data_IF_393695888093
#
_entry.id   IF_393695888093
#
_cell.length_a   1.000
_cell.length_b   1.000
_cell.length_c   1.000
_cell.angle_alpha   90.00
_cell.angle_beta   90.00
_cell.angle_gamma   90.00
#
_symmetry.space_group_name_H-M   'P 1'
#
loop_
_entity.id
_entity.type
_entity.pdbx_description
1 polymer ?
#
# COMPACT_ATOMS: atom_id res chain seq x y z
N UNK A 1 17.03 41.75 7.38
CA UNK A 1 16.47 40.74 6.50
C UNK A 1 15.54 39.46 7.46
N UNK A 2 14.28 39.56 7.26
CA UNK A 2 13.37 39.07 8.65
C UNK A 2 13.50 37.46 7.47
N UNK A 3 14.38 36.58 8.22
CA UNK A 3 14.21 35.46 8.46
C UNK A 3 12.60 34.66 8.55
N UNK A 4 12.03 33.96 7.17
CA UNK A 4 10.98 33.54 7.31
C UNK A 4 10.56 32.94 8.43
N UNK A 5 9.85 32.95 8.62
CA UNK A 5 9.32 31.91 10.08
C UNK A 5 8.58 30.70 9.75
N UNK A 6 8.96 30.04 8.51
CA UNK A 6 8.73 29.20 7.93
C UNK A 6 9.28 28.05 8.33
N UNK A 7 8.07 27.07 8.98
CA UNK A 7 8.74 25.75 9.72
C UNK A 7 9.41 24.23 8.33
N UNK A 8 9.90 24.31 8.87
CA UNK A 8 10.95 23.27 8.34
C UNK A 8 10.20 22.49 7.09
N UNK A 9 10.64 22.45 5.87
CA UNK A 9 9.54 21.93 4.67
C UNK A 9 8.95 20.31 5.47
N UNK A 10 10.07 19.44 5.76
CA UNK A 10 9.35 17.93 6.47
C UNK A 10 8.28 18.43 7.34
N UNK A 11 8.50 19.21 8.44
CA UNK A 11 7.65 19.19 9.67
C UNK A 11 6.20 19.87 8.68
N UNK A 12 6.16 20.57 7.55
CA UNK A 12 5.07 20.82 6.89
C UNK A 12 4.59 19.93 6.16
N UNK A 13 5.17 18.87 5.74
CA UNK A 13 5.12 17.64 4.70
C UNK A 13 3.91 16.53 5.82
N UNK A 14 4.65 16.46 7.24
CA UNK A 14 4.31 15.61 8.39
C UNK A 14 3.06 16.39 8.58
N UNK A 15 2.78 17.58 8.85
CA UNK A 15 1.49 18.34 9.45
C UNK A 15 0.56 17.83 8.10
N UNK A 16 0.97 17.36 6.75
CA UNK A 16 -0.26 17.56 6.02
C UNK A 16 -0.65 16.45 6.28
N UNK A 17 0.43 15.55 6.13
CA UNK A 17 0.04 14.14 5.88
C UNK A 17 -0.73 13.68 7.28
N UNK A 18 -0.30 14.14 8.32
CA UNK A 18 -1.42 13.67 9.71
C UNK A 18 -2.39 13.87 9.30
N UNK A 19 -2.86 15.45 8.81
CA UNK A 19 -4.01 16.26 8.89
C UNK A 19 -5.05 15.38 7.81
N UNK A 20 -4.38 14.55 6.70
CA UNK A 20 -4.43 13.44 5.76
C UNK A 20 -5.32 12.33 6.23
N UNK A 21 -4.36 11.87 7.36
CA UNK A 21 -4.45 10.57 7.78
C UNK A 21 -6.20 10.94 8.95
N UNK A 22 -5.57 12.01 9.55
CA UNK A 22 -6.83 12.31 10.24
C UNK A 22 -8.07 12.41 9.37
N UNK A 23 -8.58 12.87 8.16
CA UNK A 23 -9.39 13.04 6.94
C UNK A 23 -9.96 11.78 6.87
N UNK A 24 -9.15 10.30 6.26
CA UNK A 24 -9.13 9.25 6.28
C UNK A 24 -9.88 8.76 7.16
N UNK A 25 -9.60 8.35 8.58
CA UNK A 25 -9.69 8.13 9.41
C UNK A 25 -11.05 7.83 9.64
N UNK A 26 -11.52 9.76 9.64
CA UNK A 26 -12.94 9.85 9.62
C UNK A 26 -13.75 9.47 8.60
N UNK A 27 -13.44 9.42 7.58
CA UNK A 27 -14.33 9.04 6.32
C UNK A 27 -14.06 7.47 6.53
N UNK A 28 -13.75 6.89 7.25
CA UNK A 28 -13.70 5.64 7.38
C UNK A 28 -15.06 5.07 8.56
N UNK A 29 -14.64 5.83 9.54
CA UNK A 29 -15.77 5.81 10.52
C UNK A 29 -17.35 5.69 10.15
N UNK A 30 -17.10 6.83 9.17
CA UNK A 30 -18.57 6.88 8.50
C UNK A 30 -18.82 6.70 7.06
N UNK A 31 -18.41 5.06 7.01
CA UNK A 31 -18.59 4.53 5.52
C UNK A 31 -18.68 5.10 4.78
N UNK A 32 -17.55 6.50 4.52
CA UNK A 32 -17.48 7.44 3.19
C UNK A 32 -16.10 7.28 2.74
N UNK A 33 -15.49 6.44 2.91
CA UNK A 33 -13.76 6.42 2.50
C UNK A 33 -13.51 5.95 0.89
N UNK A 34 -15.04 5.46 0.24
CA UNK A 34 -14.55 4.98 -0.77
C UNK A 34 -13.69 5.81 -1.70
N UNK A 35 -14.57 7.08 -1.99
CA UNK A 35 -14.09 7.84 -2.88
C UNK A 35 -12.54 8.62 -2.54
N UNK A 36 -12.38 8.48 -1.19
CA UNK A 36 -10.65 8.75 -0.72
C UNK A 36 -9.68 7.74 -1.39
N UNK A 37 -10.36 6.61 -1.31
CA UNK A 37 -9.65 5.45 -2.31
C UNK A 37 -8.94 5.51 -3.66
N UNK A 38 -10.63 6.27 -4.94
CA UNK A 38 -9.95 6.09 -5.87
C UNK A 38 -9.55 7.68 -5.70
N UNK A 39 -9.82 8.90 -5.31
CA UNK A 39 -8.69 9.59 -5.21
C UNK A 39 -7.25 9.57 -4.95
N UNK A 40 -6.90 8.90 -3.77
CA UNK A 40 -5.41 8.95 -3.15
C UNK A 40 -4.77 7.58 -4.96
N UNK A 41 -5.82 6.65 -5.46
CA UNK A 41 -4.96 6.07 -6.31
C UNK A 41 -4.64 6.78 -7.78
N UNK A 42 -5.28 8.11 -7.96
CA UNK A 42 -4.67 8.71 -9.21
C UNK A 42 -4.25 9.86 -9.04
N UNK A 43 -3.31 9.64 -7.86
CA UNK A 43 -2.17 10.88 -7.00
C UNK A 43 -1.36 11.06 -7.87
N UNK A 44 -0.96 10.65 -9.54
CA UNK A 44 0.33 10.27 -10.73
C UNK A 44 1.15 11.44 -10.21
N UNK A 45 0.90 12.47 -9.76
CA UNK A 45 1.69 13.66 -9.47
C UNK A 45 3.01 13.54 -8.26
N UNK A 46 2.01 12.96 -7.02
CA UNK A 46 2.92 12.33 -5.95
C UNK A 46 3.33 11.30 -5.88
N UNK A 47 3.08 10.23 -6.63
CA UNK A 47 3.81 9.10 -7.33
C UNK A 47 5.03 9.37 -8.07
N UNK A 48 4.68 10.29 -8.90
CA UNK A 48 6.31 10.44 -9.78
C UNK A 48 7.14 11.36 -8.99
N UNK A 49 6.78 12.52 -8.13
CA UNK A 49 7.64 13.01 -7.12
C UNK A 49 8.32 12.06 -5.95
N UNK A 50 7.34 10.82 -5.47
CA UNK A 50 7.55 10.19 -4.71
C UNK A 50 8.99 9.35 -5.12
N UNK A 51 9.30 8.95 -6.26
CA UNK A 51 10.54 8.74 -6.88
C UNK A 51 11.60 9.18 -6.97
N UNK A 52 11.62 10.64 -6.48
CA UNK A 52 13.02 11.21 -7.29
C UNK A 52 12.84 12.23 -5.22
N UNK A 53 12.01 11.82 -4.47
CA UNK A 53 12.42 12.66 -3.49
C UNK A 53 13.10 11.71 -2.43
N UNK A 54 13.65 12.17 -1.38
CA UNK A 54 14.66 11.84 -0.06
C UNK A 54 13.27 10.69 0.30
N UNK A 55 13.68 9.48 0.96
CA UNK A 55 13.17 8.64 1.92
C UNK A 55 12.65 9.27 3.44
N UNK A 56 13.20 10.08 3.45
CA UNK A 56 12.00 10.72 4.48
C UNK A 56 11.37 11.98 4.24
N UNK A 57 10.89 12.23 3.07
CA UNK A 57 9.49 12.28 2.87
C UNK A 57 8.11 11.48 1.95
N UNK A 58 8.81 10.66 1.19
CA UNK A 58 8.50 9.45 0.80
C UNK A 58 7.73 8.75 1.30
N UNK A 59 8.10 8.48 2.32
CA UNK A 59 7.92 7.15 3.58
C UNK A 59 6.47 8.14 4.28
N UNK A 60 6.55 9.31 4.71
CA UNK A 60 5.32 10.18 4.97
C UNK A 60 3.88 9.47 4.19
N UNK A 61 4.21 9.46 2.88
CA UNK A 61 3.14 9.12 1.11
C UNK A 61 2.79 7.53 1.89
N UNK A 62 4.06 6.92 2.09
CA UNK A 62 3.62 5.63 2.59
C UNK A 62 2.87 5.06 3.34
N UNK A 63 3.52 5.96 4.79
CA UNK A 63 2.14 5.51 5.44
C UNK A 63 0.72 5.89 5.65
N UNK A 64 0.30 6.65 4.52
CA UNK A 64 -1.09 7.17 4.25
C UNK A 64 -1.64 6.01 3.29
N UNK A 65 -0.75 5.29 2.18
CA UNK A 65 -1.13 4.48 1.36
C UNK A 65 -1.34 3.09 2.21
N UNK A 66 -0.23 2.17 3.45
CA UNK A 66 -0.11 1.07 3.99
C UNK A 66 -1.34 1.34 5.01
N UNK A 67 -2.06 2.41 5.28
CA UNK A 67 -3.44 2.59 6.12
C UNK A 67 -4.24 2.56 5.14
N UNK A 68 -4.51 2.69 4.07
CA UNK A 68 -5.67 2.86 3.35
C UNK A 68 -5.67 1.25 2.59
N UNK A 69 -4.31 0.32 2.86
CA UNK A 69 -4.76 -1.01 2.44
C UNK A 69 -5.13 -1.92 3.57
N UNK A 70 -4.93 -1.23 5.23
CA UNK A 70 -5.32 -1.98 5.99
C UNK A 70 -6.86 -1.70 6.19
N UNK A 71 -7.15 -0.58 5.60
CA UNK A 71 -8.90 -0.48 6.34
C UNK A 71 -9.41 -1.17 5.09
N UNK A 72 -8.87 -1.12 3.77
CA UNK A 72 -9.39 -1.80 2.53
C UNK A 72 -9.25 -3.74 2.64
N UNK A 73 -8.01 -4.38 3.71
CA UNK A 73 -8.25 -5.86 3.61
C UNK A 73 -9.42 -5.71 5.09
N UNK A 74 -9.96 -4.74 5.77
CA UNK A 74 -10.54 -5.19 6.91
C UNK A 74 -11.81 -5.26 6.31
N UNK A 75 -12.14 -5.26 5.28
CA UNK A 75 -13.57 -4.84 4.47
C UNK A 75 -14.53 -3.55 4.98
N UNK A 76 -13.58 -2.38 5.31
CA UNK A 76 -14.22 -1.31 5.63
C UNK A 76 -14.22 -0.49 5.08
N UNK A 77 -14.42 -0.94 3.52
CA UNK A 77 -14.27 0.16 2.88
C UNK A 77 -15.01 -1.00 1.24
N UNK A 78 -15.94 -0.33 0.36
CA UNK A 78 -16.73 -1.54 -0.61
C UNK A 78 -16.29 -0.26 -1.57
N UNK A 79 -14.84 -0.40 -1.86
CA UNK A 79 -14.69 -0.18 -3.73
C UNK A 79 -15.06 -0.84 -4.82
N UNK A 80 -15.24 -0.48 -6.01
CA UNK A 80 -14.68 -1.47 -7.15
C UNK A 80 -13.99 -1.99 -7.16
N UNK A 81 -13.72 -3.33 -8.04
CA UNK A 81 -12.28 -4.26 -8.00
C UNK A 81 -11.19 -3.37 -8.94
N UNK A 82 -11.79 -2.45 -9.91
CA UNK A 82 -11.04 -1.38 -11.03
C UNK A 82 -10.07 -0.42 -9.73
N UNK A 83 -10.99 0.18 -8.94
CA UNK A 83 -10.19 1.20 -7.70
C UNK A 83 -9.40 0.15 -6.83
N UNK A 84 -9.29 -0.70 -6.51
CA UNK A 84 -8.62 -1.45 -5.74
C UNK A 84 -7.33 -1.75 -6.70
N UNK A 85 -7.58 -2.32 -7.65
CA UNK A 85 -6.46 -2.39 -8.78
C UNK A 85 -5.60 -1.86 -9.02
N UNK A 86 -6.11 -0.43 -9.40
CA UNK A 86 -5.58 1.13 -9.19
C UNK A 86 -4.56 1.57 -8.58
N UNK A 87 -5.23 1.20 -7.32
CA UNK A 87 -4.20 1.06 -5.83
C UNK A 87 -3.32 0.71 -5.70
N UNK A 88 -3.08 -0.92 -6.13
CA UNK A 88 -1.78 -1.47 -6.01
C UNK A 88 -1.01 -1.06 -7.17
N UNK A 89 -1.59 -0.67 -8.47
CA UNK A 89 -1.05 -0.52 -9.34
C UNK A 89 -0.33 0.80 -8.99
N UNK A 90 -0.42 1.60 -8.47
CA UNK A 90 0.12 2.89 -8.01
C UNK A 90 0.74 3.03 -6.83
N UNK A 91 0.49 2.26 -5.55
CA UNK A 91 0.98 2.37 -4.37
C UNK A 91 1.86 1.15 -4.01
N UNK A 92 1.51 0.14 -4.53
CA UNK A 92 1.94 -1.00 -4.01
C UNK A 92 3.46 -0.94 -3.94
N UNK A 93 4.02 -0.80 -5.10
CA UNK A 93 5.51 -0.35 -5.10
C UNK A 93 5.84 0.31 -4.65
N UNK A 94 5.94 2.26 -4.51
CA UNK A 94 6.07 3.19 -3.33
C UNK A 94 6.40 2.74 -2.35
N UNK A 95 5.01 1.91 -1.69
CA UNK A 95 5.02 1.79 -0.52
C UNK A 95 6.34 0.20 -0.15
N UNK A 96 6.28 -0.78 -1.38
CA UNK A 96 7.63 -1.69 -1.06
C UNK A 96 8.66 -1.04 -0.91
N UNK A 97 8.96 0.41 -1.53
CA UNK A 97 10.24 0.49 -1.68
C UNK A 97 10.58 1.31 0.00
N UNK A 98 9.87 1.63 0.82
CA UNK A 98 9.49 2.09 2.13
C UNK A 98 9.11 1.52 3.02
N UNK A 99 8.97 -0.05 2.96
CA UNK A 99 8.57 -0.82 3.94
C UNK A 99 9.31 -1.21 5.32
N UNK A 100 10.89 -0.94 4.89
CA UNK A 100 12.07 -0.72 6.05
C UNK A 100 12.00 0.46 7.16
N UNK A 101 11.43 1.53 6.52
CA UNK A 101 10.89 2.72 6.91
C UNK A 101 9.67 2.38 7.59
N UNK A 102 8.91 1.78 7.24
CA UNK A 102 7.19 1.67 8.29
C UNK A 102 7.70 1.22 9.11
N UNK A 103 8.87 -0.38 9.20
CA UNK A 103 9.01 -0.97 10.16
C UNK A 103 9.64 0.04 11.52
N UNK A 104 10.72 0.54 10.35
CA UNK A 104 11.34 1.17 12.42
C UNK A 104 10.77 2.61 12.53
N UNK A 105 9.83 2.94 12.00
CA UNK A 105 8.90 4.22 11.92
C UNK A 105 7.62 3.88 11.85
N UNK A 106 6.88 3.23 12.60
CA UNK A 106 5.61 2.86 12.26
C UNK A 106 4.90 3.93 12.72
N UNK A 107 5.00 5.11 13.85
CA UNK A 107 4.05 6.08 14.15
C UNK A 107 2.22 5.61 14.19
N UNK A 108 2.04 4.50 14.69
CA UNK A 108 1.36 3.84 15.08
C UNK A 108 0.31 3.05 13.95
N UNK A 109 1.23 2.39 12.45
CA UNK A 109 1.02 1.48 11.93
C UNK A 109 1.27 0.38 12.91
N UNK A 110 0.06 -0.49 12.60
CA UNK A 110 0.49 -2.37 12.82
C UNK A 110 1.12 -2.97 11.30
N UNK A 111 2.46 -3.11 11.09
CA UNK A 111 3.04 -3.92 10.65
C UNK A 111 2.38 -5.11 9.88
N UNK A 112 2.21 -5.65 10.84
CA UNK A 112 1.57 -7.36 10.70
C UNK A 112 0.22 -7.14 10.20
N UNK A 113 -0.39 -6.34 10.87
CA UNK A 113 -1.99 -6.20 10.54
C UNK A 113 -1.60 -5.54 8.71
N UNK A 114 -1.04 -4.84 8.31
CA UNK A 114 -0.49 -4.25 7.21
C UNK A 114 -0.37 -5.77 6.27
N UNK A 115 0.85 -6.37 6.60
CA UNK A 115 1.29 -7.71 6.08
C UNK A 115 -0.15 -8.52 5.36
N UNK A 116 -1.29 -8.81 6.69
CA UNK A 116 -2.52 -10.07 6.69
C UNK A 116 -2.93 -9.12 5.42
N UNK A 117 -3.41 -7.71 5.67
CA UNK A 117 -4.44 -7.05 4.82
C UNK A 117 -4.03 -7.01 3.33
N UNK A 118 -2.54 -6.70 3.63
CA UNK A 118 -2.34 -6.97 1.96
C UNK A 118 -2.60 -8.28 1.04
N UNK A 119 -1.91 -9.03 2.11
CA UNK A 119 -1.93 -10.42 1.37
C UNK A 119 -3.74 -10.82 0.90
N UNK A 120 -4.37 -10.53 1.64
CA UNK A 120 -6.04 -10.80 1.76
C UNK A 120 -6.31 -9.62 0.60
N UNK A 121 -6.22 -8.72 0.32
CA UNK A 121 -6.51 -7.49 -0.74
C UNK A 121 -5.93 -7.94 -1.96
N UNK A 122 -4.99 -8.53 -2.22
CA UNK A 122 -4.03 -8.74 -3.24
C UNK A 122 -4.78 -10.00 -4.19
N UNK A 123 -4.98 -10.86 -3.17
CA UNK A 123 -5.79 -12.19 -3.89
C UNK A 123 -7.48 -11.75 -3.88
N UNK A 124 -7.90 -10.99 -3.60
CA UNK A 124 -9.26 -10.32 -4.23
C UNK A 124 -9.33 -9.75 -5.66
N UNK A 125 -8.25 -9.60 -6.55
CA UNK A 125 -7.81 -8.50 -7.28
C UNK A 125 -7.89 -9.76 -8.82
N UNK A 126 -7.95 -9.48 -9.90
CA UNK A 126 -7.87 -10.19 -11.20
C UNK A 126 -6.61 -10.87 -11.18
N UNK A 127 -7.05 -12.32 -11.49
CA UNK A 127 -5.63 -13.15 -11.54
C UNK A 127 -4.34 -12.32 -12.11
N UNK A 128 -4.70 -11.80 -13.48
CA UNK A 128 -3.32 -11.33 -13.92
C UNK A 128 -2.65 -9.78 -13.30
N UNK A 129 -3.32 -9.65 -12.43
CA UNK A 129 -2.73 -8.44 -11.31
C UNK A 129 -2.16 -9.23 -10.32
N UNK A 130 -2.45 -10.15 -9.57
CA UNK A 130 -1.93 -11.02 -8.56
C UNK A 130 -0.65 -11.53 -9.15
N UNK A 131 -0.88 -11.96 -10.29
CA UNK A 131 1.13 -12.43 -10.89
C UNK A 131 2.06 -11.67 -10.87
N UNK A 132 1.16 -10.32 -11.18
CA UNK A 132 2.22 -8.96 -11.85
C UNK A 132 2.55 -8.50 -10.34
N UNK A 133 1.80 -8.64 -9.42
CA UNK A 133 2.14 -8.19 -8.02
C UNK A 133 3.03 -8.61 -6.92
N UNK A 134 2.56 -10.20 -7.37
CA UNK A 134 3.22 -11.35 -6.59
C UNK A 134 4.87 -11.46 -6.88
N UNK A 135 5.02 -11.37 -8.67
CA UNK A 135 6.28 -11.48 -9.22
C UNK A 135 7.14 -9.88 -8.50
N UNK A 136 6.63 -9.09 -8.97
CA UNK A 136 7.02 -7.22 -7.86
C UNK A 136 7.55 -7.69 -6.28
N UNK A 137 6.21 -8.05 -5.64
CA UNK A 137 7.22 -8.52 -3.89
C UNK A 137 8.19 -9.30 -4.34
N UNK A 138 8.01 -10.60 -4.49
CA UNK A 138 9.01 -11.26 -4.91
C UNK A 138 10.27 -10.73 -5.25
N UNK A 139 10.49 -10.32 -5.92
CA UNK A 139 11.99 -9.55 -6.27
C UNK A 139 11.97 -8.27 -5.26
N UNK A 140 11.06 -8.03 -4.48
CA UNK A 140 11.42 -6.88 -2.88
C UNK A 140 11.85 -7.66 -2.14
N UNK A 141 11.37 -9.14 -2.06
CA UNK A 141 11.50 -9.90 -1.02
C UNK A 141 12.72 -10.92 -1.03
N UNK A 142 13.22 -10.96 -2.26
CA UNK A 142 14.42 -11.35 -2.00
C UNK A 142 15.69 -10.38 -2.34
N UNK A 143 15.24 -9.84 -2.69
CA UNK A 143 16.67 -8.25 -2.72
C UNK A 143 16.97 -7.84 -1.11
N UNK A 144 15.67 -7.54 -0.52
CA UNK A 144 15.40 -6.62 0.95
C UNK A 144 15.09 -7.45 1.57
N UNK A 145 15.02 -8.56 2.01
CA UNK A 145 14.75 -9.35 3.17
C UNK A 145 13.64 -9.52 4.15
N UNK A 146 14.23 -8.98 5.20
CA UNK A 146 13.13 -8.51 5.80
C UNK A 146 12.30 -7.15 6.46
N UNK A 147 13.06 -6.15 5.34
CA UNK A 147 12.55 -5.14 4.65
C UNK A 147 11.36 -4.68 3.71
N UNK A 148 11.21 -6.04 3.44
CA UNK A 148 9.49 -6.32 2.68
C UNK A 148 8.44 -6.76 3.45
N UNK A 149 7.63 -6.64 3.22
CA UNK A 149 6.22 -7.22 3.98
C UNK A 149 6.15 -8.42 3.45
N UNK A 150 5.68 -9.42 4.66
CA UNK A 150 5.42 -10.39 4.54
C UNK A 150 4.34 -11.36 4.28
N UNK A 151 4.46 -11.49 2.96
CA UNK A 151 3.00 -11.54 2.70
C UNK A 151 3.10 -13.51 1.85
N UNK A 152 4.17 -14.12 2.31
CA UNK A 152 4.29 -15.50 2.10
C UNK A 152 3.20 -16.21 1.57
N UNK A 153 2.40 -16.17 3.01
CA UNK A 153 1.00 -17.30 2.99
C UNK A 153 -0.08 -16.89 1.65
N UNK A 154 -0.41 -15.92 1.58
CA UNK A 154 -0.97 -15.17 0.25
C UNK A 154 -0.62 -15.78 -1.05
N UNK A 155 1.03 -15.42 -1.03
CA UNK A 155 1.68 -15.85 -2.17
C UNK A 155 1.12 -17.52 -2.24
N UNK A 156 1.43 -18.22 -1.33
CA UNK A 156 1.14 -19.66 -1.36
C UNK A 156 -0.25 -20.38 -1.92
N UNK A 157 -1.39 -19.40 -1.28
CA UNK A 157 -2.51 -19.83 -1.74
C UNK A 157 -2.65 -19.48 -3.38
N UNK A 158 -2.16 -17.96 -3.47
CA UNK A 158 -2.27 -17.73 -5.19
C UNK A 158 -1.67 -19.07 -6.01
N UNK A 159 -0.79 -19.47 -5.45
CA UNK A 159 0.12 -20.28 -6.46
C UNK A 159 -0.64 -21.85 -6.72
N UNK A 160 -0.99 -22.15 -5.41
CA UNK A 160 -2.06 -23.28 -5.15
C UNK A 160 -3.36 -22.89 -6.65
N UNK A 161 -3.94 -22.32 -6.28
CA UNK A 161 -5.17 -21.45 -7.46
C UNK A 161 -4.76 -22.18 -8.73
N UNK A 162 -3.54 -21.14 -8.81
CA UNK A 162 -3.04 -20.64 -10.47
C UNK A 162 -2.66 -22.35 -10.99
N UNK A 163 -1.61 -22.94 -9.99
CA UNK A 163 -0.77 -23.86 -11.07
C UNK A 163 -1.38 -25.30 -10.43
N UNK A 164 -1.85 -25.36 -9.36
CA UNK A 164 -1.97 -27.20 -8.68
C UNK A 164 -3.50 -27.24 -8.96
N UNK A 165 -4.42 -26.53 -9.20
CA UNK A 165 -5.78 -26.88 -9.52
C UNK A 165 -5.85 -27.28 -11.15
N UNK A 166 -5.09 -26.25 -11.78
CA UNK A 166 -5.14 -26.18 -13.35
C UNK A 166 -4.37 -27.03 -13.94
N UNK A 167 -3.05 -28.24 -13.42
CA UNK A 167 -2.75 -28.88 -13.62
C UNK A 167 -3.56 -30.39 -13.31
N UNK A 168 -4.33 -30.18 -12.78
CA UNK A 168 -5.02 -31.57 -12.21
C UNK A 168 -7.16 -31.77 -13.30
N UNK A 169 -7.25 -30.30 -13.69
CA UNK A 169 -8.07 -30.79 -14.72
C UNK A 169 -7.13 -30.07 -16.35
N UNK A 170 -6.36 -30.32 -16.37
CA UNK A 170 -5.74 -30.55 -17.62
C UNK A 170 -5.69 -32.26 -17.43
N UNK A 171 -5.37 -32.90 -16.57
CA UNK A 171 -5.09 -33.80 -16.82
C UNK A 171 -6.47 -35.22 -16.87
N UNK A 172 -7.81 -34.41 -16.88
CA UNK A 172 -8.82 -35.36 -17.55
C UNK A 172 -10.04 -34.97 -18.77
#
# INVERSE_FOLDING_TARGET
MIASDSKPMIERVCKQTENLKWLFDILVINDMADEFVELWAKQDELIRMHKQASPMFRYELSRISASVFITLGKGRIQCPSDFRSLLFNSWFRPMLMDFGWLQRCSKGLDVRILEENLGHVLLTLPLHQQQILFEEWFRCSASRGTECPNISRAFQVWWRRSFVRSSVETRR
#
